data_IF_187019156596
#
_entry.id   IF_187019156596
#
_cell.length_a   1.000
_cell.length_b   1.000
_cell.length_c   1.000
_cell.angle_alpha   90.00
_cell.angle_beta   90.00
_cell.angle_gamma   90.00
#
_symmetry.space_group_name_H-M   'P 1'
#
loop_
_entity.id
_entity.type
_entity.pdbx_description
1 polymer ?
#
# COMPACT_ATOMS: atom_id res chain seq x y z
N UNK A 1 -14.10 31.36 -43.71
CA UNK A 1 -13.41 31.35 -42.42
C UNK A 1 -14.32 31.74 -40.99
N UNK A 2 -14.32 31.01 -39.88
CA UNK A 2 -14.64 31.79 -38.69
C UNK A 2 -13.60 32.15 -37.95
N UNK A 3 -13.85 33.94 -37.49
CA UNK A 3 -13.07 34.65 -36.73
C UNK A 3 -12.92 34.02 -35.31
N UNK A 4 -11.51 33.76 -34.64
CA UNK A 4 -11.11 33.12 -33.39
C UNK A 4 -11.57 33.57 -32.13
N UNK A 5 -11.44 35.52 -32.61
CA UNK A 5 -11.89 36.33 -31.40
C UNK A 5 -13.01 36.70 -31.02
N UNK A 6 -14.28 36.48 -32.27
CA UNK A 6 -15.61 36.68 -32.17
C UNK A 6 -16.28 35.77 -32.60
N UNK A 7 -16.10 34.64 -33.11
CA UNK A 7 -16.79 33.65 -33.76
C UNK A 7 -17.84 34.49 -34.83
N UNK A 8 -17.27 35.36 -35.58
CA UNK A 8 -18.38 35.69 -36.79
C UNK A 8 -17.72 35.08 -37.54
N UNK A 9 -18.56 34.47 -38.33
CA UNK A 9 -18.52 33.66 -39.77
C UNK A 9 -18.17 34.77 -40.92
N UNK A 10 -17.17 34.19 -41.79
CA UNK A 10 -16.95 35.48 -43.35
C UNK A 10 -16.36 34.87 -44.17
N UNK A 11 -16.18 35.37 -45.75
CA UNK A 11 -15.59 34.69 -46.72
C UNK A 11 -13.92 34.90 -46.31
N UNK A 12 -12.88 34.38 -46.68
CA UNK A 12 -11.72 34.69 -46.59
C UNK A 12 -11.16 35.53 -46.39
N UNK A 13 -10.54 36.17 -45.56
CA UNK A 13 -9.95 37.42 -45.99
C UNK A 13 -8.90 37.61 -44.97
N UNK A 14 -7.89 38.70 -44.75
CA UNK A 14 -6.57 39.12 -43.99
C UNK A 14 -7.27 40.15 -42.68
N UNK A 15 -8.54 40.29 -42.52
CA UNK A 15 -9.14 40.87 -40.80
C UNK A 15 -10.53 40.63 -40.72
N UNK A 16 -10.95 40.62 -39.94
CA UNK A 16 -12.44 40.46 -39.05
C UNK A 16 -13.53 41.83 -39.96
N UNK A 17 -14.28 41.45 -40.55
CA UNK A 17 -14.74 42.61 -41.01
C UNK A 17 -15.66 42.92 -39.28
N UNK A 18 -16.32 42.27 -38.71
CA UNK A 18 -17.09 42.56 -37.11
C UNK A 18 -15.92 43.37 -36.44
N UNK A 19 -15.09 42.49 -35.99
CA UNK A 19 -13.96 43.00 -34.62
C UNK A 19 -12.83 43.45 -34.96
N UNK A 20 -12.65 43.75 -36.61
CA UNK A 20 -11.19 44.44 -36.76
C UNK A 20 -10.28 43.37 -36.78
N UNK A 21 -10.01 42.56 -36.14
CA UNK A 21 -8.39 41.96 -35.84
C UNK A 21 -8.19 41.32 -36.86
N UNK A 22 -6.77 41.48 -37.19
CA UNK A 22 -5.77 40.72 -38.32
C UNK A 22 -5.61 39.68 -37.73
N UNK A 23 -5.68 38.84 -38.47
CA UNK A 23 -5.92 37.05 -37.99
C UNK A 23 -4.79 37.04 -38.05
N UNK A 24 -3.25 37.36 -38.52
CA UNK A 24 -2.10 37.17 -38.49
C UNK A 24 -1.41 37.20 -37.09
N UNK A 25 -1.93 39.19 -36.70
CA UNK A 25 -1.35 39.63 -35.54
C UNK A 25 -2.37 38.90 -34.28
N UNK A 26 -2.93 38.39 -34.54
CA UNK A 26 -4.17 37.64 -33.72
C UNK A 26 -3.52 36.36 -33.36
N UNK A 27 -3.11 35.81 -34.17
CA UNK A 27 -2.40 34.31 -34.23
C UNK A 27 -1.62 34.24 -33.28
N UNK A 28 -0.44 35.36 -33.75
CA UNK A 28 0.92 35.52 -33.22
C UNK A 28 0.51 35.94 -31.45
N UNK A 29 -0.03 36.61 -31.22
CA UNK A 29 -0.95 36.83 -30.06
C UNK A 29 -1.44 35.94 -28.99
N UNK A 30 -2.48 34.65 -29.69
CA UNK A 30 -2.61 33.57 -29.20
C UNK A 30 -1.39 32.69 -29.02
N UNK A 31 -0.40 32.44 -30.03
CA UNK A 31 0.87 31.57 -29.97
C UNK A 31 1.25 32.09 -28.55
N UNK A 32 1.70 33.38 -28.53
CA UNK A 32 2.56 33.81 -27.22
C UNK A 32 1.72 33.56 -26.15
N UNK A 33 0.48 34.17 -25.83
CA UNK A 33 -0.19 33.31 -24.87
C UNK A 33 -0.03 32.17 -23.95
N UNK A 34 -0.42 30.84 -25.56
CA UNK A 34 0.09 29.61 -24.71
C UNK A 34 1.22 29.20 -24.47
N UNK A 35 2.13 29.79 -25.48
CA UNK A 35 3.82 30.03 -24.60
C UNK A 35 3.56 29.72 -23.30
N UNK A 36 3.24 31.58 -22.42
CA UNK A 36 3.47 31.72 -21.07
C UNK A 36 2.51 30.89 -20.78
N UNK A 37 1.34 30.59 -20.84
CA UNK A 37 0.87 29.50 -19.82
C UNK A 37 1.18 28.30 -20.06
N UNK A 38 1.66 27.73 -20.98
CA UNK A 38 2.47 26.71 -20.43
C UNK A 38 3.89 26.64 -19.83
N UNK A 39 4.26 27.54 -20.35
CA UNK A 39 5.89 27.78 -19.33
C UNK A 39 5.28 27.95 -17.93
N UNK A 40 4.33 28.97 -17.42
CA UNK A 40 3.54 29.29 -16.12
C UNK A 40 3.22 27.63 -15.60
N UNK A 41 2.57 26.75 -16.39
CA UNK A 41 2.43 25.45 -15.65
C UNK A 41 3.25 24.58 -15.57
N UNK A 42 3.82 24.30 -16.35
CA UNK A 42 5.37 23.50 -16.11
C UNK A 42 6.31 24.28 -15.12
N UNK A 43 6.42 25.63 -14.65
CA UNK A 43 6.99 26.18 -13.65
C UNK A 43 6.47 25.60 -12.53
N UNK A 44 5.25 25.73 -12.16
CA UNK A 44 4.36 25.47 -11.22
C UNK A 44 4.13 24.30 -10.51
N UNK A 45 4.61 23.01 -11.84
CA UNK A 45 4.67 21.83 -11.58
C UNK A 45 5.95 21.30 -11.20
N UNK A 46 7.06 22.17 -11.17
CA UNK A 46 8.27 21.84 -11.23
C UNK A 46 8.61 22.31 -9.56
N UNK A 47 7.94 23.63 -9.50
CA UNK A 47 7.57 24.03 -7.82
C UNK A 47 6.96 23.40 -6.70
N UNK A 48 5.67 22.77 -7.38
CA UNK A 48 5.08 21.83 -6.34
C UNK A 48 5.53 20.68 -5.84
N UNK A 49 6.30 20.26 -6.78
CA UNK A 49 7.44 18.75 -7.04
C UNK A 49 8.26 18.71 -6.06
N UNK A 50 9.29 19.91 -6.07
CA UNK A 50 10.25 20.24 -5.56
C UNK A 50 9.40 20.22 -4.05
N UNK A 51 8.29 21.10 -3.65
CA UNK A 51 7.80 21.47 -2.62
C UNK A 51 7.56 20.16 -1.89
N UNK A 52 7.16 19.28 -2.24
CA UNK A 52 6.84 18.18 -2.37
C UNK A 52 7.95 17.35 -1.49
N UNK A 53 8.79 16.98 -2.34
CA UNK A 53 9.95 16.11 -2.47
C UNK A 53 10.58 17.39 -0.75
N UNK A 54 10.82 18.32 -0.71
CA UNK A 54 11.29 18.57 0.58
C UNK A 54 9.86 18.31 1.64
N UNK A 55 9.73 18.96 1.27
CA UNK A 55 8.73 17.78 3.05
C UNK A 55 8.51 17.09 2.92
N UNK A 56 8.76 15.92 2.17
CA UNK A 56 8.65 14.38 2.44
C UNK A 56 10.32 14.62 2.89
N UNK A 57 11.29 15.08 2.22
CA UNK A 57 12.85 15.19 3.36
C UNK A 57 12.42 15.38 4.51
N UNK A 58 11.87 16.40 4.83
CA UNK A 58 11.73 16.91 5.54
C UNK A 58 10.70 15.80 7.25
N UNK A 59 9.78 14.93 6.68
CA UNK A 59 9.38 13.74 7.31
C UNK A 59 10.39 12.79 7.74
N UNK A 60 11.48 12.52 6.56
CA UNK A 60 12.40 11.26 6.87
C UNK A 60 14.01 11.79 7.98
N UNK A 61 13.75 13.24 7.74
CA UNK A 61 14.87 13.61 8.80
C UNK A 61 14.55 14.06 10.11
N UNK A 62 13.38 14.26 10.36
CA UNK A 62 12.67 14.42 11.52
C UNK A 62 13.24 13.30 12.49
N UNK A 63 13.89 13.87 13.72
CA UNK A 63 14.28 12.39 14.89
C UNK A 63 12.59 11.61 15.13
N UNK A 64 13.40 10.64 15.39
CA UNK A 64 12.19 9.51 16.25
C UNK A 64 11.98 9.85 17.82
N UNK A 65 10.09 9.63 17.68
CA UNK A 65 10.17 9.47 19.48
C UNK A 65 10.92 8.27 20.05
N UNK A 66 11.09 9.05 21.26
CA UNK A 66 11.93 7.69 22.27
C UNK A 66 10.58 6.48 22.65
N UNK A 67 11.40 5.47 22.94
CA UNK A 67 10.32 4.03 23.16
C UNK A 67 10.63 4.64 24.45
N UNK A 68 9.65 4.05 25.75
CA UNK A 68 9.87 4.27 26.51
C UNK A 68 10.15 3.01 27.26
N UNK A 69 10.95 2.45 28.18
CA UNK A 69 11.00 0.99 29.21
C UNK A 69 9.77 0.44 29.15
N UNK A 70 8.72 0.89 29.51
CA UNK A 70 7.46 -0.49 29.39
C UNK A 70 7.00 -0.38 28.16
N UNK A 71 6.77 0.29 27.37
CA UNK A 71 6.93 0.13 25.82
C UNK A 71 7.45 -0.78 24.96
N UNK A 72 8.47 -0.56 25.24
CA UNK A 72 9.97 -1.68 24.30
C UNK A 72 9.82 -3.02 25.16
N UNK A 73 9.16 -3.67 26.66
CA UNK A 73 8.89 -4.22 27.26
C UNK A 73 7.62 -4.97 26.36
N UNK A 74 6.36 -4.44 26.92
CA UNK A 74 5.46 -4.52 25.95
C UNK A 74 5.52 -5.03 24.34
N UNK A 75 6.33 -4.19 23.38
CA UNK A 75 6.45 -4.80 22.23
C UNK A 75 7.39 -5.64 22.00
N UNK A 76 8.09 -5.94 23.16
CA UNK A 76 9.48 -7.13 23.03
C UNK A 76 8.72 -8.55 23.41
N UNK A 77 7.49 -8.47 24.31
CA UNK A 77 6.34 -9.64 24.76
C UNK A 77 5.71 -9.81 23.41
N UNK A 78 5.04 -8.18 22.97
CA UNK A 78 4.37 -9.27 21.44
C UNK A 78 4.88 -9.61 20.49
N UNK A 79 6.76 -9.51 20.02
CA UNK A 79 7.50 -10.46 19.52
C UNK A 79 8.00 -11.62 20.08
N UNK A 80 8.04 -12.16 21.26
CA UNK A 80 8.39 -13.31 21.91
C UNK A 80 6.63 -13.90 22.00
N UNK A 81 5.31 -13.33 21.81
CA UNK A 81 4.31 -13.91 21.44
C UNK A 81 3.88 -14.51 20.18
N UNK A 82 4.94 -14.08 18.98
CA UNK A 82 4.43 -14.32 17.76
C UNK A 82 5.75 -15.72 17.86
N UNK A 83 7.01 -15.21 18.42
CA UNK A 83 8.34 -16.35 18.61
C UNK A 83 7.45 -18.07 18.85
N UNK A 84 6.13 -17.98 20.08
CA UNK A 84 5.85 -18.55 20.61
C UNK A 84 5.09 -19.38 19.47
N UNK A 85 3.78 -18.53 19.21
CA UNK A 85 2.89 -19.08 18.87
C UNK A 85 2.61 -19.27 17.56
N UNK A 86 3.03 -18.41 16.77
CA UNK A 86 2.90 -18.23 15.38
C UNK A 86 3.54 -19.56 14.72
N UNK A 87 3.14 -20.36 13.44
CA UNK A 87 3.65 -21.26 12.60
C UNK A 87 5.13 -21.71 12.29
N UNK A 88 5.39 -22.46 12.23
CA UNK A 88 7.14 -22.58 11.98
C UNK A 88 6.92 -23.29 10.70
N UNK A 89 6.24 -23.59 9.94
CA UNK A 89 6.20 -24.21 8.55
C UNK A 89 4.49 -23.40 7.98
N UNK A 90 4.41 -23.69 6.57
CA UNK A 90 3.43 -23.24 6.09
C UNK A 90 2.33 -24.31 5.77
N UNK A 91 2.47 -25.23 6.45
CA UNK A 91 1.55 -26.31 6.93
C UNK A 91 0.22 -26.06 7.88
N UNK A 92 -1.05 -26.30 7.96
CA UNK A 92 -1.16 -26.03 9.37
C UNK A 92 -1.86 -27.07 10.32
N UNK A 93 -0.97 -27.21 11.28
CA UNK A 93 -0.86 -28.16 12.45
C UNK A 93 -1.68 -27.71 13.60
N UNK A 94 -2.62 -26.46 13.98
CA UNK A 94 -3.63 -26.13 14.65
C UNK A 94 -3.59 -24.87 14.80
N UNK A 95 -4.68 -24.29 15.57
CA UNK A 95 -4.83 -22.59 16.13
C UNK A 95 -4.42 -22.33 17.23
N UNK A 96 -3.60 -21.93 18.03
CA UNK A 96 -3.56 -21.53 19.79
C UNK A 96 -4.62 -20.74 19.60
N UNK A 97 -4.91 -20.50 20.72
CA UNK A 97 -6.26 -18.83 21.00
C UNK A 97 -5.56 -17.44 20.47
N UNK A 98 -4.35 -17.23 20.79
CA UNK A 98 -3.70 -16.04 19.97
C UNK A 98 -3.70 -16.11 18.86
N UNK A 99 -3.14 -17.03 17.93
CA UNK A 99 -3.15 -16.93 16.56
C UNK A 99 -4.57 -16.95 16.02
N UNK A 100 -5.01 -17.75 16.31
CA UNK A 100 -6.96 -17.85 15.79
C UNK A 100 -7.43 -16.19 15.80
N UNK A 101 -7.48 -15.51 17.31
CA UNK A 101 -7.83 -14.45 17.51
C UNK A 101 -7.38 -13.20 16.83
N UNK A 102 -5.57 -13.16 16.37
CA UNK A 102 -5.20 -12.75 15.15
C UNK A 102 -5.70 -12.59 13.98
N UNK A 103 -5.80 -13.92 13.72
CA UNK A 103 -6.32 -14.55 12.56
C UNK A 103 -7.74 -14.08 11.88
N UNK A 104 -8.43 -13.98 13.22
CA UNK A 104 -10.34 -13.73 12.79
C UNK A 104 -10.08 -12.09 12.67
N UNK A 105 -8.93 -11.19 13.03
CA UNK A 105 -9.15 -9.80 13.31
C UNK A 105 -8.41 -9.57 11.38
N UNK A 106 -7.53 -10.26 11.26
CA UNK A 106 -7.46 -10.26 9.64
C UNK A 106 -7.92 -10.65 8.79
N UNK A 107 -8.68 -11.76 8.90
CA UNK A 107 -9.66 -12.11 7.96
C UNK A 107 -10.86 -11.56 7.82
N UNK A 108 -11.29 -10.56 8.80
CA UNK A 108 -12.48 -9.42 8.62
C UNK A 108 -12.14 -8.51 7.84
N UNK A 109 -10.42 -7.85 7.67
CA UNK A 109 -9.93 -7.28 6.72
C UNK A 109 -9.66 -7.96 5.34
N UNK A 110 -9.42 -9.04 4.92
CA UNK A 110 -9.34 -9.94 4.15
C UNK A 110 -11.00 -9.79 3.09
N UNK A 111 -11.97 -10.30 4.07
CA UNK A 111 -13.02 -10.34 2.87
C UNK A 111 -13.40 -9.01 2.26
N UNK A 112 -13.46 -7.67 3.43
CA UNK A 112 -13.48 -6.59 3.32
C UNK A 112 -12.97 -6.17 2.01
N UNK A 113 -11.87 -6.92 2.00
CA UNK A 113 -10.87 -6.72 0.34
C UNK A 113 -11.61 -7.20 -0.84
N UNK A 114 -12.19 -8.19 -0.69
CA UNK A 114 -12.76 -8.28 -2.02
C UNK A 114 -13.91 -7.70 -2.29
N UNK A 115 -14.55 -6.95 -1.19
CA UNK A 115 -15.78 -5.53 -1.68
C UNK A 115 -15.01 -4.86 -2.55
N UNK A 116 -13.93 -3.86 -1.63
CA UNK A 116 -13.19 -2.87 -1.82
C UNK A 116 -12.55 -3.04 -3.45
N UNK A 117 -12.01 -4.15 -3.34
CA UNK A 117 -11.54 -4.80 -5.35
C UNK A 117 -12.10 -4.52 -6.07
N UNK A 118 -13.45 -5.29 -5.54
CA UNK A 118 -14.13 -5.57 -6.41
C UNK A 118 -15.12 -4.79 -7.20
N UNK A 119 -15.22 -3.28 -6.05
CA UNK A 119 -15.87 -1.78 -7.21
C UNK A 119 -14.64 -1.76 -8.68
N UNK A 120 -13.80 -2.15 -8.75
CA UNK A 120 -12.86 -2.18 -9.82
C UNK A 120 -13.06 -2.87 -11.32
N UNK A 121 -14.37 -3.66 -11.10
CA UNK A 121 -15.48 -4.31 -11.78
C UNK A 121 -13.57 -5.51 -13.00
N UNK A 122 -12.64 -6.04 -11.78
CA UNK A 122 -11.60 -6.59 -12.37
C UNK A 122 -11.80 -8.35 -11.43
N UNK A 123 -12.33 -9.32 -11.92
CA UNK A 123 -12.22 -10.04 -10.98
C UNK A 123 -10.95 -10.86 -10.69
N UNK A 124 -10.36 -10.93 -11.28
CA UNK A 124 -8.77 -11.03 -10.71
C UNK A 124 -8.34 -10.22 -9.49
N UNK A 125 -8.37 -8.77 -9.36
CA UNK A 125 -8.15 -7.72 -8.40
C UNK A 125 -9.17 -8.31 -7.65
N UNK A 126 -10.51 -8.63 -7.02
CA UNK A 126 -11.35 -8.97 -6.88
C UNK A 126 -11.05 -9.78 -5.28
N UNK A 127 -10.47 -11.29 -6.44
CA UNK A 127 -10.06 -12.06 -5.55
C UNK A 127 -8.59 -11.65 -4.37
N UNK A 128 -7.69 -11.52 -5.37
CA UNK A 128 -6.35 -11.11 -4.66
C UNK A 128 -6.54 -9.71 -3.58
N UNK A 129 -7.70 -9.10 -3.65
CA UNK A 129 -8.62 -7.79 -3.02
C UNK A 129 -8.20 -8.13 -1.49
N UNK A 130 -8.69 -9.95 -1.34
CA UNK A 130 -8.77 -10.25 0.49
C UNK A 130 -7.18 -10.02 0.77
N UNK A 131 -6.22 -10.62 0.04
CA UNK A 131 -4.96 -11.02 0.68
C UNK A 131 -4.32 -9.54 0.66
N UNK A 132 -4.70 -8.82 -0.49
CA UNK A 132 -3.96 -7.33 -0.60
C UNK A 132 -4.81 -6.47 0.48
N UNK A 133 -6.02 -6.24 1.02
CA UNK A 133 -6.33 -5.64 1.72
C UNK A 133 -5.74 -6.05 3.13
N UNK A 134 -5.99 -7.34 3.72
CA UNK A 134 -5.62 -7.80 4.85
C UNK A 134 -3.83 -7.24 5.05
N UNK A 135 -3.24 -7.00 3.63
CA UNK A 135 -1.62 -6.40 4.34
C UNK A 135 -1.76 -4.82 4.11
N UNK A 136 -2.94 -4.17 3.51
CA UNK A 136 -2.69 -2.96 3.25
C UNK A 136 -2.92 -1.90 4.73
N UNK A 137 -4.22 -2.67 5.34
CA UNK A 137 -4.59 -1.97 6.47
C UNK A 137 -3.13 -1.43 7.25
N UNK A 138 -2.33 -2.88 8.29
CA UNK A 138 -1.32 -2.44 8.87
C UNK A 138 0.15 -1.47 8.16
N UNK A 139 -0.29 -1.65 7.00
CA UNK A 139 0.43 -0.48 5.93
C UNK A 139 -0.07 0.70 6.21
N UNK A 140 -1.29 1.11 6.44
CA UNK A 140 -1.82 2.27 6.26
C UNK A 140 -1.88 2.80 7.69
N UNK A 141 -1.91 1.43 8.91
CA UNK A 141 -1.36 2.14 10.13
C UNK A 141 0.54 2.23 10.36
N UNK A 142 0.90 1.63 9.56
CA UNK A 142 2.45 1.61 9.43
C UNK A 142 2.84 3.57 8.77
N UNK A 143 2.18 3.91 7.79
CA UNK A 143 2.22 4.96 7.06
C UNK A 143 1.94 6.28 8.19
N UNK A 144 0.99 5.87 9.06
CA UNK A 144 0.31 7.20 9.45
C UNK A 144 1.29 7.02 11.02
N UNK A 145 2.06 6.12 11.55
CA UNK A 145 3.06 6.48 12.71
C UNK A 145 4.24 6.78 12.08
N UNK A 146 4.90 6.38 10.71
CA UNK A 146 5.82 6.75 10.13
C UNK A 146 5.90 8.38 10.03
N UNK A 147 4.52 8.66 9.66
CA UNK A 147 4.71 10.12 8.95
C UNK A 147 4.65 11.01 10.69
N UNK A 148 4.31 10.36 11.72
CA UNK A 148 4.26 10.80 12.85
C UNK A 148 5.27 10.47 13.55
N UNK A 149 6.63 10.46 13.53
CA UNK A 149 7.96 9.61 13.48
C UNK A 149 8.03 8.82 14.66
N UNK A 150 6.22 8.13 15.09
CA UNK A 150 6.34 7.85 16.48
C UNK A 150 7.24 5.94 16.32
N UNK A 151 7.92 5.64 17.19
CA UNK A 151 8.63 4.40 16.69
C UNK A 151 8.07 3.57 17.17
N UNK A 152 7.52 3.52 18.34
CA UNK A 152 6.01 2.68 19.14
C UNK A 152 5.17 1.55 18.08
N UNK A 153 4.55 2.81 17.69
CA UNK A 153 3.27 2.71 16.98
C UNK A 153 3.82 1.92 15.13
N UNK A 154 5.35 2.29 14.77
CA UNK A 154 5.43 1.89 13.31
C UNK A 154 5.63 0.47 14.01
N UNK A 155 6.58 0.18 15.33
CA UNK A 155 6.98 -1.18 15.45
C UNK A 155 5.77 -2.10 15.83
N UNK A 156 4.90 -1.58 16.61
CA UNK A 156 3.26 -2.49 16.62
C UNK A 156 2.63 -2.91 15.24
N UNK A 157 2.73 -1.46 14.27
CA UNK A 157 2.12 -1.71 12.69
C UNK A 157 2.98 -2.80 12.28
N UNK A 158 4.42 -3.05 12.31
CA UNK A 158 5.75 -4.06 11.45
C UNK A 158 5.03 -5.20 11.77
N UNK A 159 5.28 -5.52 12.99
CA UNK A 159 4.87 -6.83 13.50
C UNK A 159 3.19 -6.95 13.26
N UNK A 160 2.42 -6.56 12.89
CA UNK A 160 1.13 -6.81 12.27
C UNK A 160 0.79 -6.95 10.66
N UNK A 161 1.83 -5.95 9.94
CA UNK A 161 2.41 -6.02 8.91
C UNK A 161 2.62 -7.68 8.11
N UNK A 162 4.01 -8.25 9.51
CA UNK A 162 5.05 -9.14 9.30
C UNK A 162 4.36 -10.29 9.70
N UNK A 163 2.99 -10.47 10.51
CA UNK A 163 2.15 -11.54 10.86
C UNK A 163 1.26 -11.76 9.62
N UNK A 164 0.90 -10.77 9.35
CA UNK A 164 -0.09 -11.21 7.81
C UNK A 164 0.48 -11.53 6.74
N UNK A 165 1.98 -11.43 6.62
CA UNK A 165 2.64 -12.10 5.60
C UNK A 165 2.75 -13.88 6.23
N UNK A 166 3.05 -13.78 7.08
CA UNK A 166 2.76 -15.62 7.34
C UNK A 166 1.19 -16.38 7.22
N UNK A 167 -0.10 -15.27 7.76
CA UNK A 167 -0.80 -15.32 7.59
C UNK A 167 -1.42 -15.88 6.18
N UNK A 168 -1.10 -15.06 5.85
CA UNK A 168 -1.41 -14.89 3.87
C UNK A 168 -0.33 -15.96 3.30
N UNK A 169 0.56 -16.26 3.61
CA UNK A 169 1.31 -17.53 2.99
C UNK A 169 0.84 -18.87 3.32
N UNK A 170 0.72 -19.12 4.74
CA UNK A 170 -0.44 -20.31 4.79
C UNK A 170 -1.29 -20.58 4.13
N UNK A 171 -2.92 -19.23 4.37
CA UNK A 171 -3.51 -19.40 3.10
C UNK A 171 -3.11 -19.50 1.57
N UNK A 172 -2.13 -19.01 1.24
CA UNK A 172 -1.22 -19.91 0.03
C UNK A 172 -1.05 -20.91 -0.32
N UNK A 173 -0.26 -21.49 0.92
CA UNK A 173 0.19 -23.00 1.04
C UNK A 173 -1.19 -23.68 0.57
N UNK A 174 -2.23 -23.28 1.66
CA UNK A 174 -3.40 -24.35 1.32
C UNK A 174 -4.23 -24.33 0.20
N UNK A 175 -4.06 -23.27 -0.67
CA UNK A 175 -4.62 -23.59 -1.96
C UNK A 175 -4.60 -25.16 -2.82
N UNK A 176 -3.58 -25.72 -2.62
CA UNK A 176 -3.58 -27.37 -3.08
C UNK A 176 -4.15 -28.03 -2.00
N UNK A 177 -4.56 -28.06 -0.73
CA UNK A 177 -4.87 -28.85 0.12
C UNK A 177 -6.64 -29.08 0.69
N UNK A 178 -6.51 -27.39 0.82
CA UNK A 178 -8.08 -26.91 1.26
C UNK A 178 -8.58 -27.71 2.55
N UNK A 179 -7.60 -27.16 3.32
CA UNK A 179 -7.43 -27.49 5.09
C UNK A 179 -8.27 -27.07 5.49
N UNK A 180 -7.82 -25.49 5.25
CA UNK A 180 -8.85 -24.12 6.25
C UNK A 180 -10.01 -24.07 5.56
N UNK A 181 -11.17 -23.92 6.66
CA UNK A 181 -12.69 -23.83 6.38
C UNK A 181 -12.23 -22.10 5.85
N UNK A 182 -13.29 -21.95 4.77
CA UNK A 182 -14.09 -21.31 4.22
C UNK A 182 -14.95 -20.38 4.86
N UNK A 183 -15.36 -18.99 4.70
CA UNK A 183 -16.25 -18.23 5.38
C UNK A 183 -17.29 -18.42 4.58
N UNK A 184 -18.39 -18.41 5.26
CA UNK A 184 -19.75 -18.83 4.83
C UNK A 184 -20.02 -20.12 4.15
N UNK A 185 -19.28 -21.01 4.24
CA UNK A 185 -19.70 -22.45 4.05
C UNK A 185 -19.67 -22.48 2.74
N UNK A 186 -18.94 -21.43 1.98
CA UNK A 186 -18.38 -21.53 0.40
C UNK A 186 -17.74 -23.14 -0.42
N UNK A 187 -18.43 -23.10 -1.09
CA UNK A 187 -17.65 -24.42 -2.09
C UNK A 187 -16.41 -24.23 -2.06
N UNK A 188 -15.62 -25.67 -1.63
CA UNK A 188 -14.13 -25.46 -1.90
C UNK A 188 -13.09 -24.85 -2.92
N UNK A 189 -14.21 -24.30 -4.19
CA UNK A 189 -13.64 -24.25 -5.41
C UNK A 189 -13.77 -22.18 -5.16
N UNK A 190 -14.41 -21.61 -4.31
CA UNK A 190 -14.18 -20.35 -3.94
C UNK A 190 -12.57 -20.25 -3.22
N UNK A 191 -11.62 -20.64 -2.72
CA UNK A 191 -10.70 -20.57 -2.03
C UNK A 191 -9.31 -19.74 -3.64
N UNK A 192 -9.23 -18.29 -2.90
CA UNK A 192 -8.75 -17.02 -3.42
C UNK A 192 -7.18 -17.86 -4.54
N UNK A 193 -6.84 -18.47 -3.34
CA UNK A 193 -4.96 -19.03 -3.70
C UNK A 193 -5.04 -19.83 -4.75
N UNK A 194 -6.31 -20.80 -4.47
CA UNK A 194 -6.25 -21.84 -5.86
C UNK A 194 -6.91 -21.03 -6.82
N UNK A 195 -7.43 -20.55 -7.72
CA UNK A 195 -8.12 -19.72 -8.10
C UNK A 195 -6.95 -19.03 -9.13
N UNK A 196 -5.90 -17.76 -8.10
CA UNK A 196 -5.37 -17.90 -8.81
C UNK A 196 -4.02 -18.34 -9.39
N UNK A 197 -3.75 -19.36 -8.36
CA UNK A 197 -2.60 -20.56 -9.20
C UNK A 197 -3.46 -21.16 -10.45
N UNK A 198 -4.85 -21.35 -10.56
CA UNK A 198 -5.14 -22.17 -11.36
C UNK A 198 -5.21 -21.46 -12.80
N UNK A 199 -5.51 -20.15 -12.72
CA UNK A 199 -5.61 -19.04 -13.78
C UNK A 199 -4.29 -18.60 -14.18
N UNK A 200 -3.49 -18.38 -13.41
CA UNK A 200 -1.76 -18.11 -13.86
C UNK A 200 -0.83 -19.37 -14.10
N UNK A 201 -1.25 -20.63 -14.20
CA UNK A 201 -1.06 -22.03 -13.77
C UNK A 201 0.65 -21.85 -13.27
N UNK A 202 0.94 -21.34 -11.97
CA UNK A 202 1.73 -21.32 -11.55
C UNK A 202 1.47 -22.65 -10.03
N UNK A 203 0.84 -23.90 -10.68
CA UNK A 203 0.84 -25.00 -9.86
C UNK A 203 2.50 -25.18 -9.69
N UNK A 204 3.23 -25.26 -10.33
CA UNK A 204 4.70 -25.37 -10.81
C UNK A 204 5.69 -25.12 -9.33
N UNK A 205 5.38 -24.07 -8.66
CA UNK A 205 5.69 -22.86 -7.98
C UNK A 205 4.88 -22.33 -6.76
N UNK A 206 3.43 -22.75 -6.61
CA UNK A 206 2.88 -22.13 -5.45
C UNK A 206 3.38 -22.42 -3.90
N UNK A 207 4.35 -23.67 -3.84
CA UNK A 207 4.92 -23.82 -2.66
C UNK A 207 5.70 -23.01 -2.21
N UNK A 208 6.74 -22.58 -3.63
CA UNK A 208 7.78 -22.04 -3.12
C UNK A 208 7.41 -20.29 -3.20
N UNK A 209 6.44 -19.84 -3.78
CA UNK A 209 6.31 -18.70 -3.58
C UNK A 209 5.41 -18.25 -2.13
N UNK A 210 4.26 -19.31 -1.43
CA UNK A 210 4.04 -19.84 -0.13
C UNK A 210 5.15 -19.01 1.07
N UNK A 211 6.16 -20.16 0.67
CA UNK A 211 7.62 -20.14 1.67
C UNK A 211 8.67 -18.98 1.50
N UNK A 212 8.85 -18.04 0.71
CA UNK A 212 8.81 -16.63 0.09
C UNK A 212 8.48 -15.77 1.08
N UNK A 213 6.78 -15.49 0.96
CA UNK A 213 6.11 -14.83 1.75
C UNK A 213 6.05 -14.84 3.28
N UNK A 214 6.26 -16.55 3.29
CA UNK A 214 6.59 -16.95 4.63
C UNK A 214 7.73 -16.20 5.50
N UNK A 215 8.90 -16.48 5.33
CA UNK A 215 10.21 -16.53 5.45
C UNK A 215 10.35 -14.61 5.47
N UNK A 216 9.56 -13.92 4.62
CA UNK A 216 9.98 -12.55 4.45
C UNK A 216 8.92 -11.86 5.65
N UNK A 217 7.87 -12.41 6.23
CA UNK A 217 7.32 -12.31 6.86
C UNK A 217 8.06 -12.87 9.10
N UNK A 218 8.81 -13.83 8.65
CA UNK A 218 9.43 -13.93 9.92
C UNK A 218 10.95 -12.90 9.39
N UNK A 219 11.19 -12.79 8.47
CA UNK A 219 12.46 -12.13 8.81
C UNK A 219 12.09 -10.27 9.09
N UNK A 220 11.12 -10.22 8.62
CA UNK A 220 10.16 -8.63 8.86
C UNK A 220 10.37 -8.74 10.25
N UNK A 221 9.72 -10.23 11.13
CA UNK A 221 9.53 -9.20 12.60
C UNK A 221 11.03 -9.85 13.69
N UNK A 222 11.82 -10.16 12.98
CA UNK A 222 13.02 -10.32 13.79
C UNK A 222 13.83 -9.28 13.48
N UNK A 223 13.79 -8.44 12.24
CA UNK A 223 14.77 -7.25 12.02
C UNK A 223 13.70 -5.67 12.74
N UNK A 224 12.64 -6.09 12.82
CA UNK A 224 11.41 -4.98 13.21
C UNK A 224 11.92 -5.24 14.83
N UNK A 225 12.13 -6.12 15.46
CA UNK A 225 12.58 -6.26 17.12
C UNK A 225 14.02 -5.32 17.10
N UNK A 226 14.99 -6.09 16.20
CA UNK A 226 16.51 -5.74 16.11
C UNK A 226 16.54 -3.92 16.16
N UNK A 227 15.61 -3.71 15.08
CA UNK A 227 15.42 -1.79 15.15
C UNK A 227 14.82 -1.10 16.40
N UNK A 228 13.60 -1.70 16.76
CA UNK A 228 13.19 -1.46 18.19
C UNK A 228 13.86 -1.46 19.40
N UNK A 229 14.94 -2.18 19.52
CA UNK A 229 16.04 -2.84 20.69
C UNK A 229 17.37 -2.12 20.18
N UNK A 230 17.64 -1.61 18.91
CA UNK A 230 18.92 -0.75 19.17
C UNK A 230 18.55 0.60 19.23
N UNK A 231 17.31 1.01 19.06
CA UNK A 231 16.73 2.33 19.01
C UNK A 231 16.35 2.96 20.57
N UNK A 232 15.88 1.85 21.19
CA UNK A 232 15.56 1.59 22.53
C UNK A 232 16.66 2.30 23.69
N UNK A 233 17.72 1.05 23.06
CA UNK A 233 19.34 1.83 23.72
C UNK A 233 19.60 2.81 23.14
N UNK A 234 20.01 3.14 21.99
CA UNK A 234 20.35 4.46 22.40
C UNK A 234 19.05 5.89 22.83
N UNK A 235 18.15 5.55 23.00
CA UNK A 235 17.06 6.43 23.63
C UNK A 235 17.11 6.37 25.01
N UNK A 236 18.35 5.98 26.12
CA UNK A 236 18.61 5.76 27.33
C UNK A 236 19.40 6.93 27.55
N UNK A 237 20.09 7.57 28.74
CA UNK A 237 20.21 8.82 29.11
C UNK A 237 21.12 8.07 29.37
N UNK A 238 22.94 8.13 28.93
CA UNK A 238 23.91 7.77 29.18
C UNK A 238 24.34 8.00 30.61
N UNK A 239 24.22 7.15 31.07
CA UNK A 239 24.50 6.96 32.79
C UNK A 239 25.93 7.18 32.72
#
# INVERSE_FOLDING_TARGET
MICPKCQFEQPDSKSCVYCGVIFVKYQAYLDRQNTVTNENNIENKEKNLAEKKTAFFAILTRPWKSVTTPTFIFLTLLFILHGIFFPKTTRIEGWSLFTGLVHNVNLAFHEAGHILFGLFGNNTLMILGGSLNQLLIPLIVLAGFFHKRDRAGATFALLWLFGNFIDVSIYMADGRFLELPLIGGLDLEAHDWRNLFNRFDLWSVDQLLSNIIFYLGWAGIVLTWIWLYKSWQGDRPNG
#
